data_IF_513302167987
#
_entry.id   IF_513302167987
#
_cell.length_a   1.000
_cell.length_b   1.000
_cell.length_c   1.000
_cell.angle_alpha   90.00
_cell.angle_beta   90.00
_cell.angle_gamma   90.00
#
_symmetry.space_group_name_H-M   'P 1'
#
loop_
_entity.id
_entity.type
_entity.pdbx_description
1 polymer ?
#
# COMPACT_ATOMS: atom_id res chain seq x y z
N UNK A 1 1.61 -12.44 -49.24
CA UNK A 1 1.88 -12.08 -47.92
C UNK A 1 0.96 -11.61 -46.91
N UNK A 2 -0.56 -10.84 -47.80
CA UNK A 2 -1.37 -10.28 -46.77
C UNK A 2 -2.09 -11.28 -45.56
N UNK A 3 -2.04 -12.74 -46.07
CA UNK A 3 -2.36 -13.78 -45.28
C UNK A 3 -1.67 -14.08 -44.06
N UNK A 4 -0.06 -13.82 -43.83
CA UNK A 4 0.45 -13.59 -42.75
C UNK A 4 0.10 -12.90 -41.65
N UNK A 5 -0.29 -11.46 -42.65
CA UNK A 5 -0.33 -10.07 -41.59
C UNK A 5 -1.77 -10.07 -41.13
N UNK A 6 -2.82 -10.89 -41.67
CA UNK A 6 -4.14 -11.21 -40.71
C UNK A 6 -3.88 -11.93 -39.53
N UNK A 7 -3.07 -13.20 -39.76
CA UNK A 7 -2.88 -14.09 -38.79
C UNK A 7 -2.12 -13.45 -37.62
N UNK A 8 -1.07 -13.21 -37.57
CA UNK A 8 -0.23 -12.30 -36.94
C UNK A 8 -1.22 -11.37 -36.00
N UNK A 9 -2.09 -10.35 -36.90
CA UNK A 9 -3.09 -9.80 -36.21
C UNK A 9 -4.16 -10.48 -35.02
N UNK A 10 -4.62 -11.52 -36.08
CA UNK A 10 -5.26 -12.19 -34.73
C UNK A 10 -4.37 -12.62 -33.24
N UNK A 11 -3.36 -13.44 -34.07
CA UNK A 11 -2.44 -13.64 -32.80
C UNK A 11 -2.02 -12.59 -31.38
N UNK A 12 -2.02 -11.47 -32.05
CA UNK A 12 -1.88 -10.07 -31.28
C UNK A 12 -2.81 -9.92 -30.67
N UNK A 13 -4.18 -9.80 -31.01
CA UNK A 13 -5.36 -9.69 -30.28
C UNK A 13 -6.06 -10.73 -29.46
N UNK A 14 -5.57 -12.24 -29.50
CA UNK A 14 -6.25 -12.91 -28.35
C UNK A 14 -5.24 -12.74 -27.04
N UNK A 15 -3.31 -12.78 -27.50
CA UNK A 15 -2.74 -12.26 -26.21
C UNK A 15 -3.26 -11.57 -25.76
N UNK A 16 -3.87 -10.31 -25.96
CA UNK A 16 -3.94 -9.00 -25.57
C UNK A 16 -4.99 -9.55 -24.71
N UNK A 17 -6.82 -9.78 -25.30
CA UNK A 17 -7.65 -10.48 -24.90
C UNK A 17 -7.09 -11.54 -23.31
N UNK A 18 -6.07 -12.24 -23.39
CA UNK A 18 -5.78 -13.12 -22.61
C UNK A 18 -4.98 -12.26 -21.21
N UNK A 19 -4.42 -11.44 -21.31
CA UNK A 19 -3.56 -10.34 -20.10
C UNK A 19 -4.84 -8.82 -19.74
N UNK A 20 -5.31 -8.67 -20.39
CA UNK A 20 -6.44 -8.31 -19.92
C UNK A 20 -7.65 -9.04 -18.66
N UNK A 21 -7.95 -9.72 -19.73
CA UNK A 21 -8.68 -11.34 -18.68
C UNK A 21 -7.75 -11.85 -17.40
N UNK A 22 -6.66 -12.06 -17.48
CA UNK A 22 -5.70 -12.17 -16.44
C UNK A 22 -5.89 -10.68 -15.12
N UNK A 23 -5.67 -9.06 -15.79
CA UNK A 23 -5.76 -8.53 -15.17
C UNK A 23 -7.48 -7.77 -14.33
N UNK A 24 -8.37 -8.83 -15.14
CA UNK A 24 -9.71 -8.27 -14.77
C UNK A 24 -10.34 -9.07 -13.73
N UNK A 25 -9.32 -10.09 -13.14
CA UNK A 25 -9.64 -11.44 -12.37
C UNK A 25 -9.18 -10.55 -10.75
N UNK A 26 -10.02 -9.68 -10.50
CA UNK A 26 -9.72 -9.59 -9.19
C UNK A 26 -10.53 -10.24 -8.20
N UNK A 27 -9.64 -10.87 -7.28
CA UNK A 27 -9.59 -11.81 -6.56
C UNK A 27 -10.29 -11.08 -4.88
N UNK A 28 -12.02 -11.39 -5.50
CA UNK A 28 -12.83 -11.27 -4.34
C UNK A 28 -11.87 -11.21 -2.72
N UNK A 29 -11.99 -9.84 -1.89
CA UNK A 29 -12.08 -10.49 -0.31
C UNK A 29 -13.18 -9.25 0.19
N UNK A 30 -14.26 -10.39 -0.17
CA UNK A 30 -15.37 -9.90 0.90
C UNK A 30 -15.40 -10.45 1.76
N UNK A 31 -15.02 -9.97 2.86
CA UNK A 31 -15.53 -10.51 4.07
C UNK A 31 -16.74 -9.52 4.62
N UNK A 32 -17.43 -10.96 4.22
CA UNK A 32 -19.18 -10.46 4.98
C UNK A 32 -19.45 -11.45 5.40
N UNK A 33 -20.05 -11.85 6.77
CA UNK A 33 -20.47 -12.15 8.04
C UNK A 33 -18.89 -12.92 8.81
N UNK A 34 -19.57 -12.77 10.69
CA UNK A 34 -20.58 -13.53 11.19
C UNK A 34 -20.38 -12.73 12.60
N UNK A 35 -21.45 -12.23 13.03
CA UNK A 35 -21.89 -12.73 14.67
C UNK A 35 -22.00 -11.52 15.63
N UNK A 36 -23.08 -10.77 15.62
CA UNK A 36 -23.87 -9.91 16.80
C UNK A 36 -23.77 -10.76 18.16
N UNK A 37 -22.49 -11.02 18.85
CA UNK A 37 -22.93 -11.25 20.19
C UNK A 37 -21.69 -11.40 21.31
N UNK A 38 -20.75 -10.10 21.34
CA UNK A 38 -20.39 -9.79 22.53
C UNK A 38 -20.58 -8.08 23.37
N UNK A 39 -22.20 -8.00 23.54
CA UNK A 39 -21.86 -6.94 24.67
C UNK A 39 -22.58 -7.45 25.98
N UNK A 40 -21.69 -7.51 26.53
CA UNK A 40 -21.81 -7.08 27.57
C UNK A 40 -20.99 -7.79 29.09
N UNK A 41 -19.40 -7.21 28.77
CA UNK A 41 -18.61 -7.16 30.27
C UNK A 41 -17.59 -5.75 29.82
N UNK A 42 -17.49 -5.02 30.81
CA UNK A 42 -17.07 -4.18 31.25
C UNK A 42 -16.83 -2.65 30.86
N UNK A 43 -17.95 -2.32 31.39
CA UNK A 43 -18.14 -1.14 31.11
C UNK A 43 -17.71 0.45 32.49
N UNK A 44 -16.46 -0.12 32.63
CA UNK A 44 -15.38 0.92 33.65
C UNK A 44 -14.28 1.44 32.03
N UNK A 45 -13.90 1.30 30.88
CA UNK A 45 -13.10 2.38 30.54
C UNK A 45 -13.89 3.24 29.51
N UNK A 46 -12.90 4.26 29.80
CA UNK A 46 -13.13 5.75 28.66
C UNK A 46 -13.26 5.27 27.27
N UNK A 47 -14.74 5.02 26.84
CA UNK A 47 -15.00 4.62 25.26
C UNK A 47 -14.62 6.11 24.78
N UNK A 48 -13.25 5.78 24.10
CA UNK A 48 -13.24 6.24 22.70
C UNK A 48 -12.86 5.27 21.54
N UNK A 49 -14.60 5.27 20.78
CA UNK A 49 -14.74 4.91 19.72
C UNK A 49 -14.14 5.51 18.25
N UNK A 50 -12.79 5.21 18.52
CA UNK A 50 -12.27 5.74 17.06
C UNK A 50 -10.53 5.62 17.67
N UNK A 51 -9.75 5.32 17.99
CA UNK A 51 -8.40 4.78 18.25
C UNK A 51 -8.43 4.07 16.93
N UNK A 52 -9.12 5.24 16.04
CA UNK A 52 -8.41 4.64 14.73
C UNK A 52 -6.54 4.27 14.81
N UNK A 53 -5.87 3.68 14.72
CA UNK A 53 -4.43 4.26 14.63
C UNK A 53 -4.28 4.50 13.70
N UNK A 54 -3.60 5.87 14.30
CA UNK A 54 -3.03 6.84 13.00
C UNK A 54 -1.90 6.47 12.72
N UNK A 55 -2.12 6.05 11.08
CA UNK A 55 -0.70 5.36 10.44
C UNK A 55 0.58 5.78 10.97
N UNK A 56 1.88 5.19 11.18
CA UNK A 56 3.01 6.06 11.54
C UNK A 56 3.33 6.97 10.32
N UNK A 57 4.12 8.11 10.56
CA UNK A 57 4.42 8.91 9.34
C UNK A 57 5.23 9.10 9.71
N UNK A 58 5.80 8.81 8.94
CA UNK A 58 7.31 9.06 8.61
C UNK A 58 7.61 10.58 7.42
N UNK A 59 8.98 10.87 7.59
CA UNK A 59 9.29 11.85 6.68
C UNK A 59 10.58 11.16 5.70
N UNK A 60 10.60 10.84 4.23
CA UNK A 60 11.14 10.41 3.64
C UNK A 60 12.09 11.85 2.68
N UNK A 61 13.42 10.96 2.36
CA UNK A 61 13.96 12.22 1.47
C UNK A 61 14.42 11.16 0.20
N UNK A 62 13.74 11.04 -0.85
CA UNK A 62 14.04 10.95 -1.82
C UNK A 62 15.49 10.61 -2.36
N UNK A 63 16.32 11.72 -2.11
CA UNK A 63 17.79 11.71 -2.87
C UNK A 63 18.74 10.16 -2.05
N UNK A 64 18.36 9.87 -1.42
CA UNK A 64 19.48 8.61 -0.49
C UNK A 64 18.09 7.72 -0.22
N UNK A 65 16.62 7.69 -0.47
CA UNK A 65 15.71 6.51 -0.41
C UNK A 65 15.48 6.36 1.26
N UNK A 66 15.70 7.43 1.87
CA UNK A 66 15.89 7.27 3.55
C UNK A 66 14.50 7.62 3.91
N UNK A 67 13.76 6.89 5.04
CA UNK A 67 12.59 7.51 5.78
C UNK A 67 13.45 7.70 7.21
N UNK A 68 12.61 9.22 7.78
CA UNK A 68 13.25 9.46 8.80
C UNK A 68 12.28 9.28 9.91
N UNK A 69 12.43 9.27 10.83
CA UNK A 69 11.08 9.81 11.99
C UNK A 69 10.69 11.28 12.14
N UNK A 70 9.30 12.07 12.33
CA UNK A 70 9.25 13.21 12.33
C UNK A 70 10.28 14.39 12.78
N UNK A 71 10.98 13.82 14.17
CA UNK A 71 11.25 14.57 14.68
C UNK A 71 13.55 14.58 14.73
N UNK A 72 13.45 13.94 13.70
CA UNK A 72 14.70 13.29 13.25
C UNK A 72 15.39 14.58 12.67
N UNK A 73 16.66 15.18 13.12
CA UNK A 73 17.42 16.65 13.02
C UNK A 73 18.09 16.62 12.15
N UNK A 74 18.60 15.53 11.39
CA UNK A 74 19.42 15.47 10.27
C UNK A 74 18.46 15.33 9.09
N UNK A 75 17.01 15.55 8.75
CA UNK A 75 17.09 15.24 7.73
C UNK A 75 16.72 16.65 6.66
N UNK A 76 17.08 16.29 5.60
CA UNK A 76 16.98 17.04 4.36
C UNK A 76 15.90 18.14 4.54
N UNK A 77 15.76 19.50 4.10
CA UNK A 77 14.73 20.32 3.95
C UNK A 77 13.80 20.02 2.42
N UNK A 78 14.27 19.07 1.58
CA UNK A 78 13.46 18.71 0.39
C UNK A 78 12.89 16.93 1.18
N UNK A 79 11.76 17.25 2.27
CA UNK A 79 11.65 15.63 3.03
C UNK A 79 10.31 15.62 2.53
N UNK A 80 9.35 14.56 2.47
CA UNK A 80 8.03 14.40 2.58
C UNK A 80 7.83 13.69 3.38
N UNK A 81 6.22 14.09 3.99
CA UNK A 81 5.60 13.10 5.07
C UNK A 81 4.41 12.16 4.04
N UNK A 82 4.92 10.51 4.37
CA UNK A 82 4.33 9.84 4.02
C UNK A 82 4.32 8.63 5.35
N UNK A 83 3.34 7.68 5.06
CA UNK A 83 2.99 6.66 6.16
C UNK A 83 4.47 5.65 5.79
N UNK A 84 4.34 5.01 6.94
CA UNK A 84 5.25 3.86 7.33
C UNK A 84 5.32 2.76 5.71
N UNK A 85 4.28 2.12 5.93
CA UNK A 85 4.04 1.08 5.34
C UNK A 85 3.92 1.66 3.72
N UNK A 86 3.88 3.19 3.07
CA UNK A 86 3.88 3.85 2.18
C UNK A 86 5.81 3.86 1.64
N UNK A 87 6.53 4.21 2.63
CA UNK A 87 8.11 4.38 2.79
C UNK A 87 8.30 3.20 2.06
N UNK A 88 8.17 2.15 2.86
CA UNK A 88 8.60 0.45 2.77
C UNK A 88 8.02 -0.20 1.47
N UNK A 89 7.09 0.31 1.07
CA UNK A 89 6.82 -0.44 -0.13
C UNK A 89 7.45 0.30 -1.38
N UNK A 90 7.60 1.35 -0.87
CA UNK A 90 8.58 2.14 -2.21
C UNK A 90 10.39 1.84 -2.13
N UNK A 91 10.80 0.82 -1.51
CA UNK A 91 11.68 0.44 -0.66
C UNK A 91 12.45 1.83 -0.39
N UNK A 92 12.04 2.36 0.73
CA UNK A 92 12.51 3.24 1.53
C UNK A 92 13.56 2.61 2.61
N UNK A 93 14.62 2.90 2.97
CA UNK A 93 15.26 2.28 4.22
C UNK A 93 15.38 2.71 5.34
N UNK A 94 15.44 2.68 6.81
CA UNK A 94 15.49 3.32 8.20
C UNK A 94 16.61 4.48 7.69
N UNK A 95 16.80 5.58 8.10
CA UNK A 95 17.91 5.94 8.53
C UNK A 95 18.42 6.17 9.53
N UNK A 96 19.67 5.08 9.49
CA UNK A 96 20.53 4.83 10.89
C UNK A 96 20.41 5.70 11.91
N UNK A 97 20.46 6.79 11.91
CA UNK A 97 20.55 8.02 13.06
C UNK A 97 19.15 7.84 13.36
N UNK A 98 18.21 7.49 12.78
CA UNK A 98 16.91 7.73 13.62
C UNK A 98 16.19 6.03 14.28
N UNK A 99 17.10 5.26 14.02
CA UNK A 99 16.68 4.12 14.86
C UNK A 99 17.47 3.71 15.80
N UNK A 100 18.58 4.61 16.25
CA UNK A 100 19.21 4.57 17.53
C UNK A 100 18.57 5.05 18.45
#
# INVERSE_FOLDING_TARGET
>A
MIKYLIVASIGLVLIFLAIFMLRSMDPERQIEETDDEFVSAIQNRPSNPGSIVEPDMVKVTYGDSLYHDPSCSWIGKKSKKMTLEKAENLAFEPCSQCVE
#
